data_IF_504482583964
#
_entry.id   IF_504482583964
#
_cell.length_a   1.000
_cell.length_b   1.000
_cell.length_c   1.000
_cell.angle_alpha   90.00
_cell.angle_beta   90.00
_cell.angle_gamma   90.00
#
_symmetry.space_group_name_H-M   'P 1'
#
loop_
_entity.id
_entity.type
_entity.pdbx_description
1 polymer ?
#
# COMPACT_ATOMS: atom_id res chain seq x y z
N UNK A 1 8.03 14.65 28.48
CA UNK A 1 8.90 15.77 28.51
C UNK A 1 10.20 15.41 29.12
N UNK A 2 10.99 14.86 28.16
CA UNK A 2 11.92 14.80 29.21
C UNK A 2 13.40 13.80 27.49
N UNK A 3 12.64 13.78 26.86
CA UNK A 3 13.04 12.51 25.19
C UNK A 3 14.34 13.66 24.96
N UNK A 4 13.74 15.03 24.46
CA UNK A 4 14.58 16.19 23.55
C UNK A 4 15.85 16.36 24.25
N UNK A 5 16.28 16.63 25.49
CA UNK A 5 17.41 16.91 26.30
C UNK A 5 18.40 15.41 26.31
N UNK A 6 18.31 14.05 26.35
CA UNK A 6 19.04 12.88 25.93
C UNK A 6 19.78 13.21 24.76
N UNK A 7 18.84 13.76 23.73
CA UNK A 7 19.41 13.22 22.55
C UNK A 7 20.59 14.11 22.02
N UNK A 8 19.89 15.38 22.72
CA UNK A 8 20.39 17.09 22.15
C UNK A 8 21.93 16.93 22.70
N UNK A 9 21.98 16.65 24.55
CA UNK A 9 23.52 16.48 24.83
C UNK A 9 24.51 15.42 24.30
N UNK A 10 23.98 14.30 24.04
CA UNK A 10 24.93 13.32 23.12
C UNK A 10 25.70 14.33 21.76
N UNK A 11 24.80 15.01 21.35
CA UNK A 11 25.69 15.49 20.26
C UNK A 11 26.14 17.00 20.16
N UNK A 12 26.24 17.70 21.34
CA UNK A 12 27.06 18.89 21.18
C UNK A 12 28.56 18.43 21.79
N UNK A 13 28.67 16.96 22.49
CA UNK A 13 30.00 16.34 22.77
C UNK A 13 30.49 15.94 21.44
N UNK A 14 29.74 15.87 19.78
CA UNK A 14 30.58 14.91 19.00
C UNK A 14 30.15 16.07 18.04
N UNK A 15 30.25 17.12 17.64
CA UNK A 15 29.94 17.86 16.53
C UNK A 15 31.04 18.25 15.61
N UNK A 16 31.65 16.97 15.12
CA UNK A 16 32.93 17.50 14.22
C UNK A 16 32.66 16.00 13.24
N UNK A 17 32.02 16.16 12.08
CA UNK A 17 32.48 15.47 10.64
C UNK A 17 31.76 14.06 10.67
N UNK A 18 30.42 14.98 10.22
CA UNK A 18 29.67 13.16 10.22
C UNK A 18 28.95 12.87 8.70
N UNK A 19 30.49 12.11 8.47
CA UNK A 19 30.19 11.73 6.87
C UNK A 19 30.00 10.03 7.10
N UNK A 20 28.74 9.14 6.94
CA UNK A 20 28.70 7.97 6.82
C UNK A 20 29.16 7.59 5.93
N UNK A 21 30.79 7.01 6.06
CA UNK A 21 31.48 6.27 4.76
C UNK A 21 30.55 5.19 4.57
N UNK A 22 30.23 5.30 3.13
CA UNK A 22 30.30 3.92 2.41
C UNK A 22 29.13 2.84 2.71
N UNK A 23 28.26 2.28 1.91
CA UNK A 23 27.83 1.17 1.61
C UNK A 23 28.43 0.33 1.25
N UNK A 24 28.91 -0.85 1.76
CA UNK A 24 30.11 -1.57 0.95
C UNK A 24 29.43 -3.23 1.06
N UNK A 25 27.91 -3.69 1.39
CA UNK A 25 28.19 -5.17 1.24
C UNK A 25 26.69 -5.55 0.64
N UNK A 26 26.39 -6.10 -0.12
CA UNK A 26 25.22 -7.08 -0.14
C UNK A 26 25.08 -8.13 0.18
N UNK A 27 24.13 -8.16 1.21
CA UNK A 27 23.58 -9.77 2.08
C UNK A 27 21.76 -10.07 2.03
N UNK A 28 21.81 -11.42 2.33
CA UNK A 28 20.56 -11.44 1.86
C UNK A 28 19.70 -11.98 3.44
N UNK A 29 18.89 -11.47 4.32
CA UNK A 29 18.24 -12.23 4.91
C UNK A 29 17.04 -12.96 4.89
N UNK A 30 17.23 -13.96 4.95
CA UNK A 30 16.41 -15.06 4.64
C UNK A 30 15.97 -15.52 2.80
N UNK A 31 17.10 -14.58 2.36
CA UNK A 31 17.17 -14.63 0.52
C UNK A 31 16.31 -14.22 0.00
N UNK A 32 15.63 -13.51 0.93
CA UNK A 32 14.19 -12.81 0.62
C UNK A 32 14.35 -11.02 0.11
N UNK A 33 15.37 -10.70 1.14
CA UNK A 33 15.42 -8.87 1.09
C UNK A 33 17.08 -8.80 0.46
N UNK A 34 17.48 -7.71 -0.42
CA UNK A 34 18.43 -7.49 -1.02
C UNK A 34 18.99 -6.65 -0.12
N UNK A 35 19.69 -5.78 0.32
CA UNK A 35 20.22 -4.99 0.76
C UNK A 35 21.98 -4.78 1.12
N UNK A 36 22.30 -3.52 1.11
CA UNK A 36 23.31 -2.93 1.15
C UNK A 36 23.79 -2.71 2.74
N UNK A 37 24.97 -2.76 3.21
CA UNK A 37 25.65 -2.55 4.73
C UNK A 37 25.99 -1.12 4.98
N UNK A 38 26.26 -0.56 5.88
CA UNK A 38 26.55 0.51 6.32
C UNK A 38 27.82 0.02 6.48
N UNK A 39 29.47 0.94 6.47
CA UNK A 39 30.55 0.56 6.55
C UNK A 39 31.25 1.63 7.72
N UNK A 40 32.26 1.87 8.28
CA UNK A 40 32.27 2.28 8.84
C UNK A 40 32.58 2.14 10.41
N UNK A 41 33.62 1.86 11.22
CA UNK A 41 33.34 1.49 12.43
C UNK A 41 32.85 2.72 13.29
N UNK A 42 33.30 4.06 13.16
CA UNK A 42 32.74 5.11 13.80
C UNK A 42 31.37 5.61 13.33
N UNK A 43 31.17 5.71 12.20
CA UNK A 43 29.87 5.82 11.74
C UNK A 43 29.28 5.03 12.08
N UNK A 44 29.13 4.04 12.29
CA UNK A 44 28.39 2.94 12.09
C UNK A 44 28.11 2.03 13.87
N UNK A 45 29.22 2.70 14.98
CA UNK A 45 29.05 2.62 16.20
C UNK A 45 28.14 4.12 17.14
N UNK A 46 28.40 4.60 16.14
CA UNK A 46 27.30 6.19 16.80
C UNK A 46 25.89 5.80 15.81
N UNK A 47 25.29 5.04 14.80
CA UNK A 47 23.99 4.44 14.39
C UNK A 47 23.59 3.72 15.09
N UNK A 48 24.40 3.10 15.59
CA UNK A 48 23.86 2.29 17.07
C UNK A 48 23.82 2.81 17.99
N UNK A 49 24.43 3.90 18.75
CA UNK A 49 24.10 4.43 19.90
C UNK A 49 22.75 5.38 19.60
N UNK A 50 22.43 5.69 18.56
CA UNK A 50 21.57 6.51 18.63
C UNK A 50 20.17 5.09 18.91
N UNK A 51 19.94 4.67 18.11
CA UNK A 51 19.26 3.52 18.34
C UNK A 51 18.92 2.89 19.15
N UNK A 52 20.26 2.64 20.16
CA UNK A 52 19.98 2.67 21.66
C UNK A 52 19.00 3.38 22.11
N UNK A 53 19.48 4.87 22.18
CA UNK A 53 18.77 6.05 22.56
C UNK A 53 17.41 5.87 22.51
N UNK A 54 16.92 5.79 21.28
CA UNK A 54 15.23 5.80 20.52
C UNK A 54 14.95 4.54 21.35
N UNK A 55 15.39 3.57 21.65
CA UNK A 55 14.77 2.14 22.32
C UNK A 55 14.67 2.75 23.43
N UNK A 56 15.54 2.74 24.40
CA UNK A 56 15.38 3.14 25.47
C UNK A 56 14.55 3.78 25.89
N UNK A 57 13.60 5.31 25.24
CA UNK A 57 13.43 6.33 25.15
C UNK A 57 11.78 5.75 24.73
N UNK A 58 11.78 4.82 24.07
CA UNK A 58 10.46 3.97 23.58
C UNK A 58 10.22 2.93 24.55
N UNK A 59 10.89 2.27 25.53
CA UNK A 59 10.18 1.54 26.43
C UNK A 59 10.36 2.30 27.44
N UNK A 60 10.77 3.49 27.93
CA UNK A 60 10.54 4.07 28.93
C UNK A 60 9.15 4.93 28.62
N UNK A 61 8.41 5.32 27.32
CA UNK A 61 7.77 5.50 26.89
C UNK A 61 6.59 4.04 27.09
N UNK A 62 6.97 2.95 27.02
CA UNK A 62 5.85 1.95 27.70
C UNK A 62 5.16 1.34 26.11
N UNK A 63 5.91 1.66 24.82
CA UNK A 63 5.95 0.95 23.52
C UNK A 63 6.37 0.13 23.47
N UNK A 64 5.33 -1.03 22.37
CA UNK A 64 5.67 -2.40 22.03
C UNK A 64 6.69 -2.52 21.16
N UNK A 65 7.97 -2.86 21.39
CA UNK A 65 9.08 -2.83 20.85
C UNK A 65 9.18 -4.43 20.49
N UNK A 66 8.21 -5.14 20.67
CA UNK A 66 8.12 -6.55 20.28
C UNK A 66 8.20 -6.53 18.66
N UNK A 67 9.68 -8.07 18.57
CA UNK A 67 9.67 -8.31 17.97
C UNK A 67 10.93 -7.81 16.82
N UNK A 68 11.54 -6.58 17.36
CA UNK A 68 12.94 -5.88 16.99
C UNK A 68 14.08 -6.50 17.05
N UNK A 69 14.90 -6.80 15.70
CA UNK A 69 15.90 -7.19 16.32
C UNK A 69 16.74 -6.50 16.56
N UNK A 70 18.08 -7.41 16.57
CA UNK A 70 19.60 -6.06 17.12
C UNK A 70 19.65 -5.19 15.77
N UNK A 71 19.63 -4.44 16.21
CA UNK A 71 20.28 -3.24 14.85
C UNK A 71 21.16 -3.30 14.35
N UNK A 72 21.16 -3.34 13.08
CA UNK A 72 22.23 -3.78 12.08
C UNK A 72 21.89 -2.65 11.08
N UNK A 73 22.22 -1.54 11.02
CA UNK A 73 21.99 -0.70 10.00
C UNK A 73 22.11 -1.18 8.69
N UNK A 74 21.47 -0.81 7.50
CA UNK A 74 21.19 -1.61 6.17
C UNK A 74 20.28 -0.62 5.15
N UNK A 75 20.83 -0.67 4.09
CA UNK A 75 19.72 0.30 3.20
C UNK A 75 19.16 -1.01 2.42
N UNK A 76 17.66 -0.93 2.50
CA UNK A 76 16.90 -1.73 1.50
C UNK A 76 17.18 -1.67 0.12
N UNK A 77 17.27 -2.58 -0.71
CA UNK A 77 16.95 -2.16 -2.40
C UNK A 77 16.14 -3.42 -3.08
N UNK A 78 15.53 -4.30 -2.37
CA UNK A 78 14.83 -5.36 -3.22
C UNK A 78 13.90 -5.74 -1.76
N UNK A 79 12.68 -6.55 -2.22
CA UNK A 79 12.47 -7.52 -0.95
C UNK A 79 11.26 -8.18 -1.90
N UNK A 80 11.62 -9.70 -1.85
CA UNK A 80 10.51 -10.29 -2.18
C UNK A 80 9.20 -10.42 -1.34
N UNK A 81 8.24 -9.79 -1.12
CA UNK A 81 6.81 -10.10 -0.67
C UNK A 81 6.10 -11.13 -0.96
N UNK A 82 5.53 -11.75 -0.04
CA UNK A 82 4.99 -13.15 -0.02
C UNK A 82 3.96 -13.19 -1.38
N UNK A 83 3.43 -12.66 -1.62
CA UNK A 83 2.30 -12.46 -2.72
C UNK A 83 3.23 -12.32 -4.39
N UNK A 84 4.23 -11.57 -4.40
CA UNK A 84 5.14 -11.57 -5.34
C UNK A 84 6.07 -13.06 -5.51
N UNK A 85 6.64 -13.87 -4.35
CA UNK A 85 6.54 -14.78 -4.96
C UNK A 85 6.20 -15.98 -5.09
N UNK A 86 4.63 -15.86 -4.87
CA UNK A 86 3.39 -17.03 -5.06
C UNK A 86 3.24 -16.04 -6.83
N UNK A 87 3.58 -15.29 -7.10
CA UNK A 87 2.90 -14.71 -8.45
C UNK A 87 3.56 -14.99 -9.15
N UNK A 88 5.45 -14.51 -9.59
CA UNK A 88 6.26 -14.75 -10.20
C UNK A 88 6.91 -16.40 -9.81
N UNK A 89 6.64 -17.26 -8.86
CA UNK A 89 7.37 -18.23 -9.03
C UNK A 89 8.98 -18.11 -7.90
N UNK A 90 9.49 -16.92 -8.06
CA UNK A 90 10.46 -16.75 -7.88
C UNK A 90 10.81 -16.98 -6.21
N UNK A 91 11.66 -17.72 -5.92
CA UNK A 91 11.43 -18.27 -4.56
C UNK A 91 12.99 -17.23 -3.64
N UNK A 92 13.48 -16.96 -4.55
CA UNK A 92 15.09 -15.92 -3.87
C UNK A 92 15.30 -14.97 -4.92
N UNK A 93 16.48 -14.14 -4.10
CA UNK A 93 16.88 -13.34 -5.39
C UNK A 93 18.01 -14.02 -5.10
N UNK A 94 18.49 -14.27 -6.64
CA UNK A 94 19.66 -14.83 -7.08
C UNK A 94 20.83 -14.39 -7.68
N UNK A 95 21.70 -14.45 -6.72
CA UNK A 95 23.35 -13.73 -6.57
C UNK A 95 23.51 -12.95 -8.68
N UNK A 96 23.11 -13.90 -8.97
CA UNK A 96 23.70 -13.67 -10.58
C UNK A 96 22.90 -12.16 -11.17
N UNK A 97 22.12 -11.82 -10.43
CA UNK A 97 21.05 -10.86 -10.48
C UNK A 97 21.77 -9.49 -10.49
N UNK A 98 22.81 -9.14 -9.12
CA UNK A 98 23.49 -8.33 -8.64
C UNK A 98 25.08 -8.80 -8.59
N UNK A 99 25.62 -9.48 -9.35
CA UNK A 99 27.03 -9.81 -9.09
C UNK A 99 27.74 -8.59 -9.80
N UNK A 100 27.28 -8.13 -10.61
CA UNK A 100 28.12 -6.72 -11.43
C UNK A 100 28.32 -5.41 -10.26
N UNK A 101 27.16 -5.92 -9.30
CA UNK A 101 27.22 -4.71 -8.20
C UNK A 101 27.91 -4.89 -6.84
N UNK A 102 28.09 -6.49 -6.86
CA UNK A 102 28.29 -7.06 -5.70
C UNK A 102 29.63 -6.03 -4.96
N UNK A 103 30.43 -5.61 -5.48
CA UNK A 103 31.62 -4.85 -4.67
C UNK A 103 31.35 -3.54 -4.87
N UNK A 104 30.68 -2.96 -5.40
CA UNK A 104 30.24 -1.42 -5.63
C UNK A 104 29.71 -0.92 -3.97
N UNK A 105 30.58 0.33 -4.23
CA UNK A 105 30.18 1.38 -2.84
C UNK A 105 29.19 2.44 -3.90
N UNK A 106 28.34 1.95 -2.61
CA UNK A 106 26.89 2.98 -3.40
C UNK A 106 26.83 4.54 -2.96
N UNK A 107 28.14 5.33 -2.37
CA UNK A 107 29.08 6.66 -2.33
C UNK A 107 28.13 6.63 -0.19
N UNK A 108 27.92 7.82 -0.09
CA UNK A 108 28.48 8.39 1.18
C UNK A 108 26.86 9.22 1.47
N UNK A 109 26.45 9.06 2.71
CA UNK A 109 25.07 9.64 2.81
C UNK A 109 25.12 10.32 4.53
N UNK A 110 24.81 11.88 4.22
CA UNK A 110 24.93 12.39 5.64
C UNK A 110 23.70 12.48 6.29
N UNK A 111 24.04 11.75 7.66
CA UNK A 111 22.49 11.80 8.45
C UNK A 111 22.03 13.40 8.60
N UNK A 112 21.29 13.52 8.52
CA UNK A 112 20.45 15.12 8.72
C UNK A 112 19.36 14.93 9.92
N UNK A 113 18.39 14.04 9.95
CA UNK A 113 17.66 13.95 10.30
C UNK A 113 16.84 12.53 11.24
N UNK A 114 16.27 12.31 11.99
CA UNK A 114 15.21 10.75 12.53
C UNK A 114 13.77 11.26 12.05
N UNK A 115 13.12 10.51 11.83
CA UNK A 115 12.05 10.28 11.79
C UNK A 115 11.26 9.29 12.07
N UNK A 116 9.87 9.54 11.94
CA UNK A 116 8.65 8.19 13.23
C UNK A 116 7.72 8.39 11.88
N UNK A 117 8.32 7.57 10.89
CA UNK A 117 7.41 6.87 9.81
C UNK A 117 6.48 5.72 9.89
N UNK A 118 5.23 6.27 9.33
CA UNK A 118 4.27 5.00 9.38
C UNK A 118 4.20 4.00 8.29
N UNK A 119 4.32 2.34 8.82
CA UNK A 119 3.65 1.57 8.05
C UNK A 119 2.84 1.11 7.01
N UNK A 120 1.90 1.62 7.53
CA UNK A 120 0.21 1.06 7.15
C UNK A 120 -0.53 2.36 6.67
N UNK A 121 -0.15 3.57 6.99
CA UNK A 121 -0.93 4.10 6.29
C UNK A 121 -0.82 4.94 5.05
N UNK A 122 -0.96 5.29 4.51
CA UNK A 122 -1.21 5.79 2.97
C UNK A 122 0.31 6.62 2.77
N UNK A 123 0.97 6.34 1.48
CA UNK A 123 2.21 6.86 1.12
C UNK A 123 1.95 8.12 0.64
N UNK A 124 3.03 9.08 1.06
CA UNK A 124 2.77 10.31 -0.16
C UNK A 124 3.07 10.28 -1.52
N UNK A 125 2.32 10.89 -1.82
CA UNK A 125 2.23 11.62 -3.62
C UNK A 125 3.66 11.62 -4.05
N UNK A 126 5.09 11.31 -3.52
CA UNK A 126 6.13 10.87 -4.24
C UNK A 126 6.56 9.42 -3.70
N UNK A 127 5.64 8.24 -3.12
CA UNK A 127 5.70 7.81 -2.89
C UNK A 127 6.75 6.82 -1.72
N UNK A 128 6.83 8.32 -0.78
CA UNK A 128 7.16 7.99 0.47
C UNK A 128 6.74 7.53 1.14
N UNK A 129 7.17 6.98 2.44
CA UNK A 129 6.40 6.92 3.65
C UNK A 129 5.62 7.93 4.40
N UNK A 130 4.53 7.85 4.96
CA UNK A 130 3.65 8.97 5.86
C UNK A 130 4.67 9.08 6.71
N UNK A 131 5.50 10.63 7.15
CA UNK A 131 6.05 11.04 8.36
C UNK A 131 5.14 11.62 9.35
N UNK A 132 5.02 10.93 10.56
CA UNK A 132 4.34 11.28 11.72
C UNK A 132 5.28 12.43 12.61
N UNK A 133 6.37 12.55 12.19
CA UNK A 133 7.24 13.21 13.31
C UNK A 133 8.54 13.19 12.64
N UNK A 134 9.43 14.55 12.56
CA UNK A 134 10.56 14.22 12.34
C UNK A 134 11.43 15.41 12.91
N UNK A 135 12.86 15.17 13.59
CA UNK A 135 13.80 15.39 13.81
C UNK A 135 15.13 15.95 13.37
N UNK A 136 14.90 17.00 13.17
CA UNK A 136 16.55 17.25 12.18
C UNK A 136 17.34 17.78 13.07
N UNK A 137 18.79 17.67 12.83
CA UNK A 137 20.09 17.48 13.53
C UNK A 137 20.84 19.13 12.79
N UNK A 138 20.84 19.35 13.70
CA UNK A 138 22.06 20.89 13.40
C UNK A 138 21.58 21.78 12.76
N UNK A 139 21.80 22.88 11.35
CA UNK A 139 21.20 23.87 10.70
C UNK A 139 20.32 23.29 9.39
N UNK A 140 20.17 21.65 9.62
CA UNK A 140 19.25 21.13 8.38
C UNK A 140 17.96 21.82 7.99
N UNK A 141 17.79 22.33 6.61
CA UNK A 141 17.08 22.87 5.93
C UNK A 141 16.94 21.64 4.37
N UNK A 142 15.44 21.17 4.84
CA UNK A 142 15.04 20.73 3.73
C UNK A 142 14.65 21.36 1.99
N UNK A 143 14.67 22.14 2.13
CA UNK A 143 14.46 23.21 0.80
C UNK A 143 16.09 22.84 0.27
N UNK A 144 17.40 22.68 0.89
CA UNK A 144 18.72 22.47 0.42
C UNK A 144 18.95 20.75 -0.36
N UNK A 145 18.26 20.15 0.15
CA UNK A 145 18.01 19.04 -0.59
C UNK A 145 17.09 18.87 -2.31
N UNK A 146 17.34 20.30 -2.65
CA UNK A 146 16.92 20.63 -3.66
C UNK A 146 17.76 20.54 -5.01
N UNK A 147 18.87 19.28 -4.54
CA UNK A 147 19.49 18.38 -5.76
C UNK A 147 18.84 17.90 -6.73
N UNK A 148 19.21 17.60 -8.18
CA UNK A 148 18.14 17.15 -9.04
C UNK A 148 18.42 15.29 -8.82
N UNK A 149 17.17 15.52 -7.82
CA UNK A 149 16.74 13.65 -7.63
C UNK A 149 16.03 12.99 -8.70
N UNK A 150 15.66 13.60 -10.16
CA UNK A 150 15.51 13.38 -10.96
C UNK A 150 15.73 11.70 -11.54
N UNK A 151 17.01 11.44 -11.08
CA UNK A 151 17.05 10.01 -11.60
C UNK A 151 16.70 8.83 -10.52
N UNK A 152 16.66 9.78 -9.01
CA UNK A 152 15.76 8.48 -7.71
C UNK A 152 14.78 8.52 -7.46
N UNK A 153 13.41 9.73 -7.48
CA UNK A 153 12.35 9.49 -7.07
C UNK A 153 12.14 9.70 -8.44
N UNK A 154 10.99 8.65 -9.04
CA UNK A 154 10.33 8.68 -10.27
C UNK A 154 9.65 9.96 -10.53
N UNK A 155 9.91 10.21 -11.74
CA UNK A 155 9.74 11.74 -11.75
C UNK A 155 8.10 11.78 -11.92
N UNK A 156 7.79 12.83 -11.50
CA UNK A 156 6.20 13.18 -11.51
C UNK A 156 5.80 12.65 -13.29
N UNK A 157 4.96 11.76 -13.72
CA UNK A 157 4.91 11.94 -15.15
C UNK A 157 4.25 13.28 -16.01
N UNK A 158 5.53 13.28 -17.10
CA UNK A 158 5.86 14.56 -17.93
C UNK A 158 3.98 14.56 -18.09
N UNK A 159 3.92 16.42 -17.88
CA UNK A 159 2.85 16.89 -18.24
C UNK A 159 1.93 16.29 -19.48
N UNK A 160 2.62 16.00 -20.64
CA UNK A 160 2.38 14.82 -22.05
C UNK A 160 2.07 13.37 -21.56
N UNK A 161 2.48 12.90 -20.12
CA UNK A 161 2.32 11.75 -19.81
C UNK A 161 1.17 11.50 -18.95
N UNK A 162 0.88 12.60 -18.17
CA UNK A 162 -0.18 13.07 -17.66
C UNK A 162 -1.16 13.01 -18.35
N UNK A 163 -1.33 13.73 -19.39
CA UNK A 163 -2.27 14.23 -20.02
C UNK A 163 -2.48 12.98 -20.85
N UNK A 164 -1.78 11.66 -21.23
CA UNK A 164 -1.95 10.58 -21.88
C UNK A 164 -3.25 9.63 -20.75
N UNK A 165 -2.33 9.51 -19.15
CA UNK A 165 -3.03 9.15 -18.23
C UNK A 165 -4.82 9.68 -17.97
N UNK A 166 -5.01 10.82 -18.17
CA UNK A 166 -6.12 11.21 -17.92
C UNK A 166 -7.00 10.76 -19.08
N UNK A 167 -6.81 11.76 -20.56
CA UNK A 167 -6.86 10.34 -21.57
C UNK A 167 -7.58 9.41 -21.28
N UNK A 168 -6.66 8.33 -21.19
CA UNK A 168 -7.18 6.86 -20.78
C UNK A 168 -8.20 6.41 -19.66
N UNK A 169 -7.97 7.42 -18.42
CA UNK A 169 -8.95 7.28 -17.36
C UNK A 169 -10.29 7.86 -18.02
N UNK A 170 -10.43 8.93 -18.60
CA UNK A 170 -11.87 9.26 -18.94
C UNK A 170 -12.53 8.63 -20.44
N UNK A 171 -11.78 7.95 -21.00
CA UNK A 171 -12.02 6.71 -21.64
C UNK A 171 -12.39 5.69 -20.84
N UNK A 172 -12.07 4.94 -20.67
CA UNK A 172 -12.03 3.85 -19.16
C UNK A 172 -13.61 4.05 -18.69
N UNK A 173 -13.55 5.20 -18.16
CA UNK A 173 -15.38 6.07 -17.42
C UNK A 173 -16.39 6.01 -18.30
N UNK A 174 -15.90 6.33 -19.69
CA UNK A 174 -16.97 6.25 -20.69
C UNK A 174 -17.63 5.13 -21.49
N UNK A 175 -16.41 4.22 -20.97
CA UNK A 175 -16.53 2.52 -21.68
C UNK A 175 -17.50 1.99 -20.29
N UNK A 176 -16.90 2.17 -19.26
CA UNK A 176 -17.82 1.85 -17.53
C UNK A 176 -19.86 2.45 -17.89
N UNK A 177 -19.50 3.74 -18.18
CA UNK A 177 -20.71 4.19 -18.21
C UNK A 177 -21.71 3.64 -19.26
N UNK A 178 -21.16 3.41 -20.58
CA UNK A 178 -22.13 2.72 -21.88
C UNK A 178 -22.15 1.01 -21.68
N UNK A 179 -21.47 0.64 -20.59
CA UNK A 179 -21.84 -0.96 -20.25
C UNK A 179 -22.85 -0.77 -18.99
N UNK A 180 -22.92 -0.06 -18.10
CA UNK A 180 -24.01 0.23 -17.07
C UNK A 180 -25.06 0.72 -18.06
N UNK A 181 -25.01 1.54 -19.16
CA UNK A 181 -26.27 1.39 -19.55
C UNK A 181 -26.28 0.58 -20.64
N UNK A 182 -25.81 -0.34 -21.28
CA UNK A 182 -26.27 -1.92 -21.63
C UNK A 182 -26.73 -2.58 -20.89
N UNK A 183 -26.11 -2.70 -19.65
CA UNK A 183 -26.83 -3.93 -18.70
C UNK A 183 -27.98 -3.49 -18.09
N UNK A 184 -27.89 -2.01 -18.03
CA UNK A 184 -29.45 -1.42 -17.55
C UNK A 184 -30.37 -1.91 -18.44
N UNK A 185 -30.21 -1.72 -20.00
CA UNK A 185 -31.28 -1.57 -20.74
C UNK A 185 -31.58 -2.92 -21.01
N UNK A 186 -30.55 -4.17 -21.13
CA UNK A 186 -30.57 -5.73 -21.28
C UNK A 186 -31.53 -6.32 -20.13
N UNK A 187 -30.98 -5.65 -19.11
CA UNK A 187 -32.13 -6.34 -17.69
C UNK A 187 -33.60 -5.86 -17.54
N UNK A 188 -33.71 -4.16 -18.13
CA UNK A 188 -34.72 -3.80 -17.89
C UNK A 188 -36.17 -4.75 -19.62
N UNK A 189 -35.19 -4.83 -20.41
CA UNK A 189 -35.69 -5.43 -21.48
C UNK A 189 -36.52 -6.75 -21.32
N UNK A 190 -35.50 -7.58 -20.56
CA UNK A 190 -35.51 -9.24 -20.15
C UNK A 190 -36.51 -9.22 -18.98
N UNK A 191 -36.79 -8.14 -17.91
CA UNK A 191 -37.87 -7.77 -16.87
C UNK A 191 -39.14 -7.77 -17.40
N UNK A 192 -39.17 -6.87 -18.40
CA UNK A 192 -40.21 -6.78 -19.40
C UNK A 192 -41.04 -7.95 -19.95
N UNK A 193 -39.83 -8.95 -20.91
CA UNK A 193 -40.50 -9.76 -21.28
C UNK A 193 -41.00 -10.80 -20.37
N UNK A 194 -40.41 -10.97 -19.08
CA UNK A 194 -40.75 -11.87 -18.04
C UNK A 194 -41.93 -11.41 -17.52
N UNK A 195 -42.80 -10.02 -17.47
CA UNK A 195 -43.72 -9.65 -17.17
C UNK A 195 -44.91 -10.40 -18.57
N UNK A 196 -44.37 -10.20 -19.85
CA UNK A 196 -45.57 -10.13 -20.41
C UNK A 196 -45.65 -11.64 -21.00
N UNK A 197 -44.41 -12.98 -20.67
CA UNK A 197 -44.59 -13.71 -20.50
C UNK A 197 -45.54 -14.83 -19.65
N UNK A 198 -45.84 -13.96 -18.22
CA UNK A 198 -46.61 -13.95 -17.55
C UNK A 198 -47.73 -13.76 -17.45
N UNK A 199 -48.42 -13.10 -18.58
CA UNK A 199 -50.04 -12.28 -19.03
C UNK A 199 -50.14 -12.85 -20.35
N UNK A 200 -50.59 -14.05 -20.50
CA UNK A 200 -51.45 -14.92 -21.38
C UNK A 200 -51.75 -15.98 -21.15
N UNK A 201 -52.77 -16.38 -21.42
CA UNK A 201 -53.99 -16.81 -20.82
C UNK A 201 -54.52 -18.18 -20.24
N UNK A 202 -55.24 -17.52 -18.73
CA UNK A 202 -56.08 -19.35 -18.59
C UNK A 202 -57.53 -18.38 -19.76
N UNK A 203 -58.25 -19.47 -20.48
CA UNK A 203 -59.58 -19.13 -20.80
C UNK A 203 -60.03 -19.70 -22.02
N UNK A 204 -60.40 -20.79 -22.45
CA UNK A 204 -60.94 -21.27 -23.41
C UNK A 204 -61.55 -22.85 -23.24
N UNK A 205 -62.66 -22.82 -22.24
CA UNK A 205 -63.44 -23.78 -22.07
C UNK A 205 -64.63 -23.65 -21.37
N UNK A 206 -65.88 -23.57 -20.98
CA UNK A 206 -66.85 -24.05 -22.34
C UNK A 206 -68.04 -23.02 -21.82
N UNK A 207 -69.02 -23.26 -22.92
CA UNK A 207 -70.42 -22.87 -22.64
C UNK A 207 -71.36 -23.61 -21.92
N UNK A 208 -72.12 -23.31 -21.14
CA UNK A 208 -73.25 -24.00 -20.23
C UNK A 208 -74.52 -24.53 -21.35
N UNK A 209 -74.44 -25.47 -21.03
CA UNK A 209 -75.94 -25.73 -21.46
C UNK A 209 -76.86 -26.76 -20.36
N UNK A 210 -78.37 -26.60 -20.79
CA UNK A 210 -78.93 -26.74 -19.54
C UNK A 210 -79.58 -28.13 -19.53
N UNK A 211 -79.68 -28.77 -17.91
CA UNK A 211 -80.00 -29.83 -18.07
C UNK A 211 -80.79 -30.44 -17.03
N UNK A 212 -81.71 -29.96 -16.86
CA UNK A 212 -82.58 -30.40 -15.10
C UNK A 212 -83.54 -31.73 -14.88
N UNK A 213 -82.70 -32.44 -13.72
CA UNK A 213 -83.62 -33.60 -13.87
C UNK A 213 -83.41 -33.48 -11.52
N UNK A 214 -84.56 -33.61 -10.74
CA UNK A 214 -85.68 -33.82 -9.95
C UNK A 214 -84.85 -33.39 -8.62
N UNK A 215 -85.02 -32.52 -7.80
CA UNK A 215 -86.50 -32.55 -6.68
C UNK A 215 -86.21 -33.32 -5.57
N UNK A 216 -86.12 -33.78 -4.49
CA UNK A 216 -87.17 -33.43 -3.54
C UNK A 216 -86.21 -32.84 -2.49
N UNK A 217 -87.14 -32.72 -0.79
CA UNK A 217 -87.09 -31.56 -0.52
C UNK A 217 -86.56 -31.73 1.31
N UNK A 218 -86.71 -30.51 2.41
CA UNK A 218 -86.58 -30.80 3.84
C UNK A 218 -85.22 -30.82 4.61
N UNK A 219 -85.20 -30.04 5.42
CA UNK A 219 -86.16 -28.96 6.37
C UNK A 219 -85.66 -27.91 7.51
N UNK A 220 -85.76 -26.21 7.16
CA UNK A 220 -85.76 -26.41 8.69
C UNK A 220 -84.51 -25.83 9.59
N UNK A 221 -84.17 -25.04 10.48
CA UNK A 221 -85.19 -23.75 11.04
C UNK A 221 -84.10 -23.03 11.65
N UNK A 222 -85.32 -21.24 11.55
CA UNK A 222 -84.37 -20.26 12.28
C UNK A 222 -83.55 -20.49 13.82
N UNK A 223 -83.01 -20.17 13.95
CA UNK A 223 -82.86 -18.68 15.10
C UNK A 223 -81.40 -17.67 15.17
#
# INVERSE_FOLDING_TARGET
HNTKNGIEALWSSNASSDVLECFRKFETSLLKVLYVKAIGEDSVSRLKAIAQVCREEFEKANLDLSGNKAFAPHLTLAKLSKQSRRKSGIKKIQDEWYAAFKDETFGTQKVNSLQLLSMSKPKEAKGYYYCSLEHTFGNFSRDQESGDHSECCAPAPSKASQRKIDQKLLQIDAAKQEVKRTISTLTNAKLQQLSELKQEPAEAELEVSDGNLTIVPEDEIST
#
